data_IF_813869565789
#
_entry.id   IF_813869565789
#
_cell.length_a   1.000
_cell.length_b   1.000
_cell.length_c   1.000
_cell.angle_alpha   90.00
_cell.angle_beta   90.00
_cell.angle_gamma   90.00
#
_symmetry.space_group_name_H-M   'P 1'
#
loop_
_entity.id
_entity.type
_entity.pdbx_description
1 polymer ?
#
# COMPACT_ATOMS: atom_id res chain seq x y z
N UNK A 1 -11.40 -33.66 -9.94
CA UNK A 1 -11.85 -33.29 -8.38
C UNK A 1 -10.54 -32.76 -7.51
N UNK A 2 -9.84 -31.58 -8.10
CA UNK A 2 -8.59 -31.67 -7.12
C UNK A 2 -8.74 -30.39 -6.03
N UNK A 3 -8.86 -31.07 -5.28
CA UNK A 3 -8.85 -30.58 -3.52
C UNK A 3 -7.38 -29.46 -3.44
N UNK A 4 -7.04 -28.53 -3.55
CA UNK A 4 -5.99 -27.83 -3.49
C UNK A 4 -6.13 -27.80 -1.55
N UNK A 5 -5.61 -27.92 -0.76
CA UNK A 5 -5.11 -27.79 0.34
C UNK A 5 -4.46 -26.17 0.11
N UNK A 6 -5.56 -25.22 0.92
CA UNK A 6 -4.73 -24.13 1.15
C UNK A 6 -3.22 -23.70 2.21
N UNK A 7 -2.32 -23.61 2.63
CA UNK A 7 -1.61 -23.71 3.07
C UNK A 7 -1.17 -22.29 3.57
N UNK A 8 -1.83 -22.15 5.00
CA UNK A 8 -1.78 -20.72 5.46
C UNK A 8 -0.30 -20.58 5.68
N UNK A 9 0.22 -19.40 5.07
CA UNK A 9 1.11 -19.11 5.24
C UNK A 9 1.09 -17.89 7.25
N UNK A 10 0.98 -18.66 8.04
CA UNK A 10 1.60 -17.78 8.89
C UNK A 10 2.67 -16.73 9.28
N UNK A 11 2.68 -15.63 8.94
CA UNK A 11 3.91 -14.59 9.11
C UNK A 11 3.81 -13.83 10.84
N UNK A 12 4.62 -14.26 10.78
CA UNK A 12 4.90 -13.89 12.39
C UNK A 12 4.44 -13.28 13.15
N UNK A 13 3.67 -14.19 14.07
CA UNK A 13 3.15 -12.96 15.68
C UNK A 13 4.10 -12.98 15.94
N UNK A 14 4.39 -11.60 16.61
CA UNK A 14 5.22 -10.79 17.62
C UNK A 14 4.19 -11.13 19.04
N UNK A 15 5.00 -12.12 19.73
CA UNK A 15 4.53 -11.89 21.14
C UNK A 15 5.05 -10.77 21.71
N UNK A 16 3.97 -9.96 22.27
CA UNK A 16 4.06 -8.74 22.93
C UNK A 16 4.55 -9.83 24.39
N UNK A 17 5.72 -9.63 25.43
CA UNK A 17 6.14 -9.73 26.18
C UNK A 17 6.15 -8.34 27.36
N UNK A 18 4.77 -8.33 27.87
CA UNK A 18 4.79 -6.99 29.20
C UNK A 18 5.97 -7.13 29.72
N UNK A 19 7.08 -6.66 29.35
CA UNK A 19 7.63 -6.09 30.85
C UNK A 19 7.65 -4.77 31.39
N UNK A 20 6.92 -5.31 32.82
CA UNK A 20 6.91 -4.32 33.78
C UNK A 20 7.70 -4.00 34.88
N UNK A 21 8.38 -2.79 34.33
CA UNK A 21 9.98 -2.37 34.86
C UNK A 21 8.87 -1.61 36.45
N UNK A 22 8.72 -2.33 38.11
CA UNK A 22 8.83 -1.60 38.57
C UNK A 22 10.24 -0.89 39.01
N UNK A 23 10.18 0.37 38.82
CA UNK A 23 11.43 1.15 39.44
C UNK A 23 10.65 1.67 40.63
N UNK A 24 11.01 0.98 41.94
CA UNK A 24 10.97 1.44 43.22
C UNK A 24 11.37 2.76 43.16
N UNK A 25 10.23 4.10 43.70
CA UNK A 25 10.53 5.48 44.25
C UNK A 25 11.22 5.24 45.55
N UNK A 26 12.67 5.65 45.59
CA UNK A 26 13.25 6.10 46.58
C UNK A 26 13.92 7.46 46.03
N UNK A 27 12.87 8.63 46.49
CA UNK A 27 13.19 10.13 46.77
C UNK A 27 14.64 10.46 46.84
N UNK A 28 15.31 11.36 45.91
CA UNK A 28 16.11 12.49 46.26
C UNK A 28 15.99 13.14 45.15
N UNK A 29 15.62 14.64 45.70
CA UNK A 29 15.95 15.94 45.28
C UNK A 29 16.50 15.78 43.86
N UNK A 30 16.65 16.37 42.75
CA UNK A 30 17.61 17.65 41.92
C UNK A 30 16.80 17.57 40.55
N UNK A 31 16.42 19.11 40.37
CA UNK A 31 15.53 19.45 39.23
C UNK A 31 16.50 19.50 37.94
N UNK A 32 16.44 18.10 37.32
CA UNK A 32 17.63 18.72 36.34
C UNK A 32 16.30 18.24 34.70
N UNK A 33 16.10 19.34 34.17
CA UNK A 33 15.05 19.66 32.93
C UNK A 33 15.59 19.23 32.13
N UNK A 34 15.36 17.62 32.03
CA UNK A 34 15.62 17.22 30.57
C UNK A 34 14.14 16.76 30.17
N UNK A 35 13.75 17.26 29.55
CA UNK A 35 12.95 17.05 28.70
C UNK A 35 13.16 16.39 27.57
N UNK A 36 12.94 14.78 27.69
CA UNK A 36 13.13 13.77 26.92
C UNK A 36 12.19 13.85 26.13
N UNK A 37 12.12 14.43 25.13
CA UNK A 37 10.93 14.62 24.08
C UNK A 37 10.81 12.93 23.42
N UNK A 38 9.39 12.34 23.54
CA UNK A 38 9.54 11.11 22.80
C UNK A 38 9.86 11.19 21.41
N UNK A 39 11.06 10.09 21.00
CA UNK A 39 11.86 10.23 19.89
C UNK A 39 10.58 10.53 18.80
N UNK A 40 10.73 11.22 18.30
CA UNK A 40 9.86 11.58 17.12
C UNK A 40 10.17 10.05 15.71
N UNK A 41 9.00 9.49 15.82
CA UNK A 41 9.14 8.79 14.71
C UNK A 41 8.82 8.91 13.36
N UNK A 42 9.49 8.96 12.35
CA UNK A 42 9.66 9.43 11.14
C UNK A 42 8.89 8.61 10.17
N UNK A 43 7.84 8.55 9.65
CA UNK A 43 7.71 7.75 8.61
C UNK A 43 8.29 7.96 7.42
N UNK A 44 8.73 6.93 6.56
CA UNK A 44 9.04 6.15 5.43
C UNK A 44 8.69 7.04 4.32
N UNK A 45 8.96 7.49 3.05
CA UNK A 45 8.49 7.90 2.06
C UNK A 45 7.21 6.85 1.02
N UNK A 46 7.00 5.96 1.51
CA UNK A 46 6.19 5.05 0.76
C UNK A 46 5.19 5.02 1.72
N UNK A 47 5.32 6.07 2.88
CA UNK A 47 3.77 5.71 3.86
C UNK A 47 3.29 7.32 3.79
N UNK A 48 4.37 7.98 4.19
CA UNK A 48 4.04 9.64 4.12
C UNK A 48 3.27 9.84 2.93
N UNK A 49 2.24 10.94 3.28
CA UNK A 49 1.24 11.54 2.54
C UNK A 49 0.54 10.48 1.76
N UNK A 50 0.45 9.28 2.12
CA UNK A 50 -0.29 8.23 1.30
C UNK A 50 -1.72 7.77 2.06
N UNK A 51 -2.33 7.78 0.66
CA UNK A 51 -3.91 7.40 0.62
C UNK A 51 -3.92 5.58 0.29
N UNK A 52 -4.64 4.32 1.45
CA UNK A 52 -4.96 3.64 0.49
C UNK A 52 -5.82 2.97 0.64
N UNK A 53 -6.96 2.66 -0.36
CA UNK A 53 -8.22 1.70 0.05
C UNK A 53 -7.98 0.15 0.33
N UNK A 54 -8.44 0.09 1.26
CA UNK A 54 -8.26 -1.99 1.95
C UNK A 54 -9.45 -2.28 2.21
N UNK A 55 -9.30 -3.54 2.23
CA UNK A 55 -10.67 -4.24 2.68
C UNK A 55 -9.79 -5.20 4.07
N UNK A 56 -10.60 -5.35 4.73
CA UNK A 56 -10.99 -6.14 5.78
C UNK A 56 -10.66 -7.48 5.24
N UNK A 57 -9.94 -8.60 5.46
CA UNK A 57 -9.75 -10.06 4.47
C UNK A 57 -9.13 -10.98 5.62
N UNK A 58 -9.35 -10.47 6.94
CA UNK A 58 -9.19 -11.39 8.20
C UNK A 58 -9.38 -11.26 9.32
N UNK A 59 -10.72 -12.14 10.10
CA UNK A 59 -11.34 -11.32 10.96
C UNK A 59 -11.84 -12.94 11.99
N UNK A 60 -10.91 -12.68 13.10
CA UNK A 60 -11.02 -13.18 14.67
C UNK A 60 -12.09 -13.10 15.43
N UNK A 61 -12.43 -13.45 16.10
CA UNK A 61 -13.44 -13.32 17.65
C UNK A 61 -13.06 -11.79 18.04
N UNK A 62 -14.02 -10.91 18.11
CA UNK A 62 -13.54 -9.48 18.97
C UNK A 62 -12.95 -8.66 17.47
N UNK A 63 -12.96 -8.90 16.65
CA UNK A 63 -12.37 -8.05 15.79
C UNK A 63 -13.76 -6.82 15.63
N UNK A 64 -12.98 -5.55 15.29
CA UNK A 64 -14.14 -4.21 14.89
C UNK A 64 -14.35 -4.27 13.97
N UNK A 65 -13.79 -5.05 12.57
CA UNK A 65 -14.42 -5.02 11.45
C UNK A 65 -14.90 -6.66 10.77
N UNK A 66 -16.27 -6.01 10.37
CA UNK A 66 -16.85 -7.22 9.56
C UNK A 66 -15.48 -7.22 8.14
N UNK A 67 -15.80 -8.92 7.62
CA UNK A 67 -15.24 -9.64 6.90
C UNK A 67 -15.53 -8.65 5.86
N UNK A 68 -14.56 -8.22 4.98
CA UNK A 68 -15.20 -7.63 3.02
C UNK A 68 -15.56 -6.34 3.76
N UNK A 69 -15.35 -5.83 4.83
CA UNK A 69 -15.31 -4.45 5.15
C UNK A 69 -14.59 -3.45 4.72
N UNK A 70 -14.78 -2.50 3.45
CA UNK A 70 -13.99 -1.50 3.04
C UNK A 70 -13.66 -0.38 3.81
N UNK A 71 -12.26 0.05 4.13
CA UNK A 71 -11.63 0.80 4.97
C UNK A 71 -10.47 2.19 3.36
N UNK A 72 -10.68 3.48 3.77
CA UNK A 72 -9.59 4.08 3.49
C UNK A 72 -8.87 4.39 4.66
N UNK A 73 -7.64 4.43 4.33
CA UNK A 73 -6.49 5.02 5.38
C UNK A 73 -5.76 5.70 4.89
N UNK A 74 -5.58 7.05 5.56
CA UNK A 74 -4.65 8.37 4.96
C UNK A 74 -3.53 8.55 6.14
N UNK A 75 -2.56 8.23 6.04
CA UNK A 75 -1.29 8.57 6.33
C UNK A 75 -0.42 10.04 5.77
N UNK A 76 -0.83 11.17 7.17
CA UNK A 76 -0.51 12.41 6.75
C UNK A 76 1.04 12.40 7.17
N UNK A 77 1.57 13.90 6.43
CA UNK A 77 2.88 13.91 6.51
C UNK A 77 3.44 14.52 7.75
N UNK A 78 2.24 14.51 8.66
CA UNK A 78 2.50 14.63 10.41
C UNK A 78 3.05 13.30 10.93
N UNK A 79 2.88 12.27 10.70
CA UNK A 79 2.76 10.95 11.37
C UNK A 79 1.30 10.31 11.96
N UNK A 80 -0.01 10.99 11.73
CA UNK A 80 -1.01 11.27 11.74
C UNK A 80 -1.77 9.92 10.51
N UNK A 81 -2.64 9.12 11.91
CA UNK A 81 -3.20 8.07 10.88
C UNK A 81 -4.89 8.42 11.03
N UNK A 82 -5.20 8.64 9.78
CA UNK A 82 -6.78 8.43 9.43
C UNK A 82 -7.65 7.39 9.12
N UNK A 83 -8.58 6.61 9.33
CA UNK A 83 -9.57 5.55 8.89
C UNK A 83 -10.92 5.91 9.21
N UNK A 84 -11.00 6.25 7.67
CA UNK A 84 -12.36 5.98 7.40
C UNK A 84 -12.92 4.82 6.79
N UNK A 85 -14.18 4.28 8.13
CA UNK A 85 -14.66 3.13 7.96
C UNK A 85 -15.90 2.56 6.59
N UNK A 86 -16.10 3.72 6.49
CA UNK A 86 -17.31 3.59 5.57
C UNK A 86 -16.93 4.30 4.90
N UNK A 87 -15.98 4.95 3.22
CA UNK A 87 -15.57 5.48 2.66
C UNK A 87 -17.13 6.28 1.79
N UNK A 88 -18.14 6.02 1.19
CA UNK A 88 -18.92 5.78 0.78
C UNK A 88 -19.94 6.70 1.34
N UNK A 89 -19.89 6.87 2.68
CA UNK A 89 -20.72 7.37 3.26
C UNK A 89 -21.05 9.31 3.18
N UNK A 90 -19.51 9.69 3.62
CA UNK A 90 -19.36 11.12 2.80
C UNK A 90 -19.52 11.79 4.24
N UNK A 91 -19.54 11.28 5.68
CA UNK A 91 -20.21 11.53 6.69
C UNK A 91 -19.11 11.74 7.68
N UNK A 92 -17.86 12.50 7.23
CA UNK A 92 -16.82 12.66 8.40
C UNK A 92 -16.20 12.24 9.29
N UNK A 93 -16.59 10.64 9.50
CA UNK A 93 -16.65 10.24 10.44
C UNK A 93 -15.17 9.08 10.28
N UNK A 94 -14.22 10.26 10.23
CA UNK A 94 -12.63 9.60 10.31
C UNK A 94 -11.97 9.07 11.91
N UNK A 95 -11.83 8.20 12.38
CA UNK A 95 -10.92 7.99 13.52
C UNK A 95 -9.30 8.64 13.13
N UNK A 96 -8.81 9.22 14.08
CA UNK A 96 -7.76 10.12 13.87
C UNK A 96 -7.07 9.28 14.74
N UNK A 97 -5.88 8.77 14.55
CA UNK A 97 -4.69 8.60 15.45
C UNK A 97 -3.35 9.27 15.30
N UNK A 98 -3.33 10.16 15.98
CA UNK A 98 -2.14 10.73 16.14
C UNK A 98 -0.44 10.19 16.44
N UNK A 99 -0.85 9.37 17.33
CA UNK A 99 0.55 8.61 18.28
C UNK A 99 1.18 7.33 17.12
N UNK A 100 2.32 7.34 16.76
CA UNK A 100 2.86 6.22 15.57
C UNK A 100 4.38 5.75 16.41
N UNK A 101 4.09 4.52 16.84
CA UNK A 101 5.37 3.88 17.60
C UNK A 101 6.17 3.15 16.80
N UNK A 102 7.13 2.72 16.13
CA UNK A 102 8.20 1.89 15.67
C UNK A 102 8.43 0.45 16.50
N UNK A 103 7.50 -0.27 16.53
CA UNK A 103 7.74 -1.36 17.09
C UNK A 103 8.11 -2.87 16.34
N UNK A 104 9.78 -3.32 16.50
CA UNK A 104 10.25 -4.35 15.74
C UNK A 104 10.85 -3.77 14.07
N UNK A 105 9.60 -4.13 13.03
CA UNK A 105 10.01 -3.49 11.66
C UNK A 105 8.27 -3.03 11.38
N UNK A 106 7.44 -2.79 12.57
CA UNK A 106 5.98 -2.38 12.35
C UNK A 106 5.95 -0.58 12.65
N UNK A 107 5.16 0.22 11.75
CA UNK A 107 4.32 1.34 12.39
C UNK A 107 3.54 1.27 12.94
N UNK A 108 2.93 1.30 14.53
CA UNK A 108 2.08 1.20 15.38
C UNK A 108 1.25 2.38 15.44
N UNK A 109 -0.01 2.31 15.49
CA UNK A 109 -0.96 3.79 15.36
C UNK A 109 -2.21 2.72 17.07
N UNK A 110 -1.87 3.53 18.23
CA UNK A 110 -3.18 2.94 18.81
C UNK A 110 -4.30 3.88 19.24
N UNK A 111 -5.33 3.10 19.21
CA UNK A 111 -6.84 3.58 19.31
C UNK A 111 -6.72 3.72 21.31
N UNK A 112 -6.63 4.21 21.36
CA UNK A 112 -6.68 4.36 23.15
C UNK A 112 -8.03 4.01 23.59
N UNK A 113 -8.84 4.50 22.74
CA UNK A 113 -10.41 4.86 23.13
C UNK A 113 -11.07 3.63 22.99
N UNK A 114 -10.92 2.81 21.77
CA UNK A 114 -11.45 1.44 21.74
C UNK A 114 -10.45 0.57 21.72
N UNK A 115 -9.11 0.77 21.95
CA UNK A 115 -8.57 -0.03 22.85
C UNK A 115 -8.08 -1.31 21.67
N UNK A 116 -7.57 -0.64 20.58
CA UNK A 116 -6.89 -1.52 19.49
C UNK A 116 -5.64 -0.77 18.60
N UNK A 117 -4.76 -1.99 18.41
CA UNK A 117 -3.47 -1.57 17.67
C UNK A 117 -3.84 -1.74 16.24
N UNK A 118 -3.14 -0.71 15.14
CA UNK A 118 -3.33 -0.99 13.69
C UNK A 118 -1.63 -0.84 13.34
N UNK A 119 -0.75 -1.66 13.31
CA UNK A 119 0.46 -2.49 12.95
C UNK A 119 0.33 -2.44 11.38
N UNK A 120 0.95 -1.87 10.95
CA UNK A 120 1.44 -1.30 9.59
C UNK A 120 2.74 -1.60 9.19
N UNK A 121 2.87 -2.97 8.17
CA UNK A 121 3.81 -3.85 7.55
C UNK A 121 3.99 -3.17 6.32
N UNK A 122 5.15 -2.85 6.06
CA UNK A 122 5.62 -2.46 4.87
C UNK A 122 6.60 -3.08 3.79
N UNK A 123 6.44 -3.26 2.43
CA UNK A 123 7.32 -3.32 1.67
C UNK A 123 8.32 -2.37 1.34
N UNK A 124 9.64 -3.01 0.25
CA UNK A 124 10.24 -1.93 -0.25
C UNK A 124 9.06 -0.85 -1.09
N UNK A 125 8.35 -1.37 -1.38
CA UNK A 125 7.36 -0.82 -2.56
C UNK A 125 6.23 0.51 -2.21
N UNK A 126 5.90 0.28 -0.62
CA UNK A 126 4.80 0.89 -0.25
C UNK A 126 3.86 -0.21 0.96
N UNK A 127 2.67 -0.19 1.58
CA UNK A 127 2.34 -0.73 2.21
C UNK A 127 1.75 -2.00 1.96
N UNK A 128 2.07 -2.90 3.31
CA UNK A 128 2.02 -4.59 2.58
C UNK A 128 0.36 -5.07 3.04
N UNK A 129 0.09 -4.50 4.36
CA UNK A 129 -0.78 -5.19 5.14
C UNK A 129 -1.33 -4.15 6.24
N UNK A 130 -2.10 -3.67 6.89
CA UNK A 130 -2.10 -3.33 8.12
C UNK A 130 -2.57 -4.68 9.34
N UNK A 131 -2.67 -5.13 10.02
CA UNK A 131 -2.92 -5.86 11.03
C UNK A 131 -3.59 -5.02 12.21
N UNK A 132 -4.85 -5.54 12.66
CA UNK A 132 -5.42 -5.33 14.09
C UNK A 132 -5.35 -6.13 15.20
N UNK A 133 -4.94 -5.64 16.38
CA UNK A 133 -4.47 -6.20 17.42
C UNK A 133 -5.60 -4.86 18.45
N UNK A 134 -5.99 -6.23 19.69
CA UNK A 134 -6.06 -5.78 20.57
C UNK A 134 -4.72 -5.09 21.49
N UNK A 135 -5.50 -4.23 22.44
CA UNK A 135 -4.38 -3.63 23.35
C UNK A 135 -3.32 -4.95 24.07
N UNK A 136 -3.99 -5.79 24.07
CA UNK A 136 -2.90 -6.98 24.87
C UNK A 136 -1.97 -7.86 23.66
N UNK A 137 -1.94 -7.08 22.71
CA UNK A 137 -1.23 -7.84 21.33
C UNK A 137 -1.63 -8.92 20.75
N UNK A 138 -2.79 -9.45 21.05
CA UNK A 138 -3.93 -10.56 20.44
C UNK A 138 -4.45 -10.24 18.56
N UNK A 139 -4.04 -10.69 18.03
CA UNK A 139 -4.29 -10.35 16.38
C UNK A 139 -5.57 -10.74 16.48
N UNK A 140 -6.49 -9.73 15.91
CA UNK A 140 -7.71 -9.94 15.69
C UNK A 140 -7.89 -9.88 14.17
N UNK A 141 -7.52 -9.22 13.40
CA UNK A 141 -7.78 -9.20 12.00
C UNK A 141 -6.99 -8.60 10.96
N UNK A 142 -6.67 -8.20 9.82
CA UNK A 142 -6.32 -7.65 8.59
C UNK A 142 -6.32 -6.99 7.84
N UNK A 143 -6.19 -5.95 7.39
CA UNK A 143 -6.61 -5.21 5.66
C UNK A 143 -5.56 -5.72 4.67
N UNK A 144 -5.58 -5.85 4.12
CA UNK A 144 -5.15 -5.94 2.39
C UNK A 144 -5.66 -4.79 1.87
N UNK A 145 -5.05 -4.61 0.71
CA UNK A 145 -5.54 -3.81 -0.51
C UNK A 145 -6.30 -4.19 -1.16
N UNK A 146 -7.56 -3.36 -1.15
CA UNK A 146 -9.19 -3.89 -2.04
C UNK A 146 -8.57 -3.71 -3.17
N UNK A 147 -9.22 -4.96 -4.05
CA UNK A 147 -9.92 -5.05 -5.34
C UNK A 147 -10.95 -4.92 -5.69
N UNK A 148 -11.79 -4.27 -6.35
CA UNK A 148 -13.31 -4.51 -6.70
C UNK A 148 -13.86 -6.00 -6.92
N UNK A 149 -14.78 -6.57 -6.19
CA UNK A 149 -15.21 -7.48 -6.69
C UNK A 149 -16.27 -7.45 -7.75
N UNK A 150 -15.36 -7.73 -8.77
CA UNK A 150 -15.64 -7.18 -10.04
C UNK A 150 -14.70 -7.14 -11.18
N UNK A 151 -13.40 -6.63 -10.85
CA UNK A 151 -12.37 -6.87 -11.37
C UNK A 151 -12.06 -9.04 -11.95
N UNK A 152 -12.41 -9.19 -12.53
CA UNK A 152 -11.83 -10.58 -12.76
C UNK A 152 -10.55 -10.86 -13.71
N UNK A 153 -9.93 -9.25 -13.32
CA UNK A 153 -8.47 -9.08 -14.27
C UNK A 153 -7.58 -10.10 -13.40
N UNK A 154 -6.91 -10.95 -13.79
CA UNK A 154 -5.95 -11.76 -12.97
C UNK A 154 -4.63 -10.92 -12.87
N UNK A 155 -4.18 -11.04 -11.52
CA UNK A 155 -2.86 -9.78 -11.51
C UNK A 155 -3.05 -8.50 -11.24
N UNK A 156 -4.14 -7.88 -11.35
CA UNK A 156 -4.91 -6.76 -11.17
C UNK A 156 -4.12 -6.28 -9.74
N UNK A 157 -3.69 -6.86 -8.52
CA UNK A 157 -2.74 -6.81 -7.19
C UNK A 157 -1.14 -6.27 -7.70
N UNK A 158 -1.12 -6.35 -8.63
CA UNK A 158 0.59 -6.62 -9.29
C UNK A 158 0.59 -4.34 -9.79
N UNK A 159 -0.31 -4.06 -10.22
CA UNK A 159 -0.81 -3.19 -10.99
C UNK A 159 -0.66 -1.94 -9.49
N UNK A 160 -1.86 -2.61 -8.53
CA UNK A 160 -2.11 -2.06 -7.66
C UNK A 160 -0.97 -1.89 -6.57
N UNK A 161 -0.06 -2.56 -6.63
CA UNK A 161 1.39 -2.80 -6.05
C UNK A 161 2.03 -1.63 -5.98
N UNK A 162 1.69 -1.24 -7.28
CA UNK A 162 3.03 0.29 -8.02
C UNK A 162 1.70 0.86 -8.67
N UNK A 163 0.84 1.63 -7.30
CA UNK A 163 -0.02 2.54 -7.50
C UNK A 163 0.84 3.69 -7.13
N UNK A 164 0.37 4.69 -7.50
CA UNK A 164 1.36 6.53 -7.36
C UNK A 164 1.55 7.21 -8.06
N UNK A 165 2.05 8.38 -7.99
CA UNK A 165 2.06 9.31 -8.66
C UNK A 165 3.77 9.33 -9.62
N UNK A 166 4.50 9.57 -10.68
CA UNK A 166 5.87 9.47 -10.79
C UNK A 166 6.02 10.82 -11.61
N UNK A 167 7.53 11.00 -11.34
CA UNK A 167 7.43 12.37 -12.19
C UNK A 167 8.90 11.65 -13.38
N UNK A 168 8.86 11.94 -14.02
CA UNK A 168 9.15 10.77 -15.35
C UNK A 168 10.08 11.87 -16.46
N UNK A 169 10.82 10.97 -16.77
CA UNK A 169 11.50 11.95 -17.98
C UNK A 169 11.50 10.91 -19.42
N UNK A 170 11.15 11.84 -20.66
CA UNK A 170 10.97 10.91 -21.90
C UNK A 170 12.76 10.34 -22.36
N UNK A 171 12.71 9.05 -22.33
CA UNK A 171 13.68 8.67 -22.81
C UNK A 171 13.82 7.85 -23.98
N UNK A 172 12.18 7.80 -24.39
CA UNK A 172 12.22 7.93 -26.15
C UNK A 172 10.95 8.01 -25.92
N UNK A 173 10.36 8.52 -27.63
CA UNK A 173 8.99 9.42 -27.96
C UNK A 173 8.99 10.80 -27.38
N UNK A 174 7.61 11.38 -27.06
CA UNK A 174 7.65 12.46 -26.53
C UNK A 174 6.25 12.35 -25.35
N UNK A 175 6.66 12.98 -24.19
CA UNK A 175 5.93 13.07 -22.61
C UNK A 175 6.10 14.22 -22.30
N UNK A 176 4.77 14.96 -22.75
CA UNK A 176 4.20 16.15 -22.47
C UNK A 176 4.40 17.19 -21.11
N UNK A 177 4.03 15.96 -20.44
CA UNK A 177 3.35 15.77 -18.68
C UNK A 177 4.26 16.13 -17.69
N UNK A 178 5.38 15.09 -17.65
CA UNK A 178 6.25 14.98 -17.06
C UNK A 178 5.91 14.17 -16.20
N UNK A 179 5.06 13.93 -16.22
CA UNK A 179 3.71 12.69 -14.95
C UNK A 179 3.34 11.40 -15.34
N UNK A 180 3.10 10.39 -14.43
CA UNK A 180 2.28 9.44 -14.86
C UNK A 180 1.91 9.44 -13.21
N UNK A 181 0.55 8.76 -13.80
CA UNK A 181 -0.09 8.65 -12.44
C UNK A 181 -0.90 7.48 -12.37
N UNK A 182 -0.63 6.06 -11.38
CA UNK A 182 -1.45 4.84 -11.58
C UNK A 182 -2.17 5.02 -10.46
N UNK A 183 -3.53 4.92 -10.44
CA UNK A 183 -4.53 4.26 -9.05
C UNK A 183 -4.50 3.42 -9.21
N UNK A 184 -4.77 3.08 -7.96
CA UNK A 184 -5.68 1.61 -6.82
C UNK A 184 -6.25 0.85 -7.67
N UNK A 185 -7.64 1.89 -8.36
CA UNK A 185 -8.69 1.45 -9.10
C UNK A 185 -7.96 0.74 -10.63
N UNK A 186 -6.49 0.90 -11.02
CA UNK A 186 -6.26 0.42 -12.02
C UNK A 186 -6.55 1.82 -13.10
N UNK A 187 -7.09 2.85 -13.29
CA UNK A 187 -6.51 3.88 -13.73
C UNK A 187 -5.14 3.88 -14.02
N UNK A 188 -4.42 4.60 -15.19
CA UNK A 188 -3.29 4.60 -15.59
C UNK A 188 -4.05 6.13 -16.83
N UNK A 189 -2.85 7.17 -16.04
CA UNK A 189 -2.88 8.27 -16.83
C UNK A 189 -1.13 8.31 -16.89
N UNK A 190 -1.25 8.28 -18.50
CA UNK A 190 0.27 8.49 -18.92
C UNK A 190 0.64 9.13 -19.26
N UNK A 191 0.30 10.46 -20.43
CA UNK A 191 0.21 11.20 -21.16
C UNK A 191 -0.64 12.27 -21.22
N UNK A 192 -0.39 13.55 -21.80
CA UNK A 192 -2.24 14.35 -22.36
C UNK A 192 -2.64 13.10 -23.62
N UNK A 193 -3.77 13.11 -23.67
CA UNK A 193 -4.59 12.04 -23.94
C UNK A 193 -4.61 11.06 -24.38
N UNK A 194 -3.65 10.38 -23.23
CA UNK A 194 -3.43 8.97 -23.14
C UNK A 194 -3.45 8.26 -21.79
N UNK A 195 -4.79 8.01 -21.34
CA UNK A 195 -5.17 7.52 -20.30
C UNK A 195 -6.06 6.21 -20.45
N UNK A 196 -5.94 5.32 -19.80
CA UNK A 196 -6.78 4.08 -19.35
C UNK A 196 -7.35 3.84 -18.42
N UNK A 197 -8.41 2.90 -18.21
CA UNK A 197 -9.48 2.76 -17.11
C UNK A 197 -9.25 1.01 -16.79
N UNK A 198 -9.62 0.49 -16.13
CA UNK A 198 -10.25 -0.56 -15.58
C UNK A 198 -10.72 -1.33 -16.81
N UNK A 199 -11.70 -0.67 -16.85
CA UNK A 199 -12.65 -1.29 -18.46
C UNK A 199 -12.08 -1.40 -19.52
N UNK A 200 -10.75 -0.84 -20.08
CA UNK A 200 -10.43 -0.88 -20.81
C UNK A 200 -9.23 -2.18 -21.28
N UNK A 201 -8.92 -2.35 -20.25
CA UNK A 201 -7.95 -3.31 -19.77
C UNK A 201 -8.56 -5.33 -20.43
N UNK A 202 -7.47 -5.83 -21.02
CA UNK A 202 -8.01 -7.25 -21.98
C UNK A 202 -7.03 -7.95 -21.22
N UNK A 203 -6.04 -7.73 -20.41
CA UNK A 203 -5.35 -8.24 -19.63
C UNK A 203 -4.45 -7.87 -18.70
N UNK A 204 -3.55 -8.12 -18.04
CA UNK A 204 -2.74 -8.21 -16.96
C UNK A 204 -1.45 -9.56 -16.97
N UNK A 205 -0.53 -9.22 -17.67
CA UNK A 205 0.52 -10.20 -17.61
C UNK A 205 1.60 -10.05 -16.45
N UNK A 206 2.17 -10.75 -15.64
CA UNK A 206 3.27 -10.72 -14.90
C UNK A 206 4.36 -11.06 -15.80
N UNK A 207 4.99 -10.45 -15.07
CA UNK A 207 6.05 -10.76 -16.29
C UNK A 207 7.97 -10.12 -15.31
N UNK A 208 7.73 -10.69 -13.86
CA UNK A 208 8.15 -9.90 -12.92
C UNK A 208 9.45 -11.23 -13.26
N UNK A 209 9.37 -12.22 -13.83
CA UNK A 209 10.53 -13.50 -13.53
C UNK A 209 11.26 -13.30 -14.29
N UNK A 210 11.41 -12.22 -15.60
CA UNK A 210 12.35 -11.91 -16.44
C UNK A 210 13.75 -11.44 -16.03
N UNK A 211 14.41 -12.27 -16.01
CA UNK A 211 15.76 -11.54 -15.40
C UNK A 211 16.46 -10.16 -15.61
N UNK A 212 16.26 -10.10 -17.10
CA UNK A 212 16.74 -8.67 -17.37
C UNK A 212 15.94 -7.46 -18.17
N UNK A 213 14.49 -7.49 -18.06
CA UNK A 213 13.33 -6.54 -18.16
C UNK A 213 12.49 -6.73 -16.95
N UNK A 214 12.11 -7.16 -15.93
CA UNK A 214 10.93 -7.47 -14.89
C UNK A 214 10.08 -6.45 -14.88
N UNK A 215 9.30 -6.31 -15.39
CA UNK A 215 8.29 -5.60 -15.61
C UNK A 215 6.55 -6.35 -15.03
N UNK A 216 5.52 -5.42 -15.01
CA UNK A 216 3.89 -5.55 -15.21
C UNK A 216 3.69 -5.55 -16.44
N UNK A 217 2.83 -5.97 -17.17
CA UNK A 217 2.65 -5.57 -18.74
C UNK A 217 0.57 -5.36 -18.56
N UNK A 218 0.31 -4.41 -18.81
CA UNK A 218 -1.17 -4.36 -19.13
C UNK A 218 -1.23 -3.94 -20.44
N UNK A 219 -2.77 -4.43 -21.38
CA UNK A 219 -2.58 -4.82 -22.67
C UNK A 219 -4.11 -4.25 -22.85
N UNK A 220 -4.18 -3.10 -23.56
CA UNK A 220 -5.80 -2.45 -23.72
C UNK A 220 -6.32 -2.95 -24.89
N UNK A 221 -5.88 -3.28 -25.95
CA UNK A 221 -6.47 -4.17 -26.98
C UNK A 221 -6.33 -5.77 -27.19
N UNK A 222 -7.07 -6.39 -28.15
CA UNK A 222 -7.10 -7.41 -28.16
C UNK A 222 -5.94 -8.38 -28.69
N UNK A 223 -5.06 -7.73 -28.88
CA UNK A 223 -3.26 -8.49 -29.43
C UNK A 223 -2.35 -7.60 -29.04
N UNK A 224 -1.34 -8.10 -29.14
CA UNK A 224 -0.07 -7.93 -28.82
C UNK A 224 0.78 -6.32 -29.34
N UNK A 225 -0.47 -5.76 -30.71
CA UNK A 225 0.70 -5.14 -31.03
C UNK A 225 -0.52 -3.62 -31.14
N UNK A 226 -1.83 -3.94 -30.01
CA UNK A 226 -2.65 -2.61 -29.67
C UNK A 226 -1.97 -1.90 -28.78
N UNK A 227 -2.88 -0.87 -27.78
CA UNK A 227 -2.29 -0.26 -26.98
C UNK A 227 -1.62 -1.33 -25.60
N UNK A 228 -0.41 -1.14 -24.94
CA UNK A 228 0.06 -1.73 -24.12
C UNK A 228 0.66 -0.51 -23.21
N UNK A 229 0.59 -1.12 -21.89
CA UNK A 229 1.93 0.18 -20.95
C UNK A 229 2.34 -1.15 -19.95
N UNK A 230 3.73 -1.03 -19.94
CA UNK A 230 4.64 -1.73 -19.31
C UNK A 230 5.20 -1.08 -18.04
N UNK A 231 5.13 -1.34 -16.93
CA UNK A 231 5.99 -0.87 -15.87
C UNK A 231 7.08 -2.12 -15.51
N UNK A 232 8.06 -1.45 -16.08
CA UNK A 232 9.68 -1.79 -15.62
C UNK A 232 9.68 -1.55 -14.84
N UNK A 233 10.55 -2.80 -13.60
CA UNK A 233 10.71 -2.53 -12.42
C UNK A 233 12.36 -2.72 -12.36
N UNK A 234 12.69 -2.40 -10.79
CA UNK A 234 14.00 -2.61 -10.43
C UNK A 234 14.14 -4.30 -10.33
N UNK A 235 15.25 -5.05 -10.36
CA UNK A 235 16.12 -6.17 -9.81
C UNK A 235 15.13 -6.44 -8.54
N UNK A 236 15.18 -5.97 -7.87
CA UNK A 236 14.40 -6.26 -6.15
C UNK A 236 13.22 -6.25 -6.16
N UNK A 237 12.31 -6.06 -7.85
CA UNK A 237 10.29 -5.67 -7.69
C UNK A 237 10.10 -5.38 -6.44
N UNK A 238 10.85 -3.86 -6.12
CA UNK A 238 10.40 -2.73 -4.89
C UNK A 238 9.81 -1.56 -5.62
N UNK A 239 10.47 -1.59 -6.89
CA UNK A 239 10.37 0.06 -7.54
C UNK A 239 9.91 -0.04 -9.30
N UNK A 240 9.05 1.11 -9.21
CA UNK A 240 8.97 1.24 -11.09
C UNK A 240 10.72 2.02 -11.77
N UNK A 241 10.97 1.82 -12.74
CA UNK A 241 11.97 2.21 -12.79
C UNK A 241 11.87 3.00 -14.17
N UNK A 242 10.97 2.63 -14.72
CA UNK A 242 10.70 3.10 -16.25
C UNK A 242 8.87 2.69 -16.94
N UNK A 243 8.35 3.66 -17.35
CA UNK A 243 7.03 3.16 -17.77
C UNK A 243 6.80 3.58 -19.15
N UNK A 244 6.23 2.61 -19.74
CA UNK A 244 6.65 2.34 -21.88
C UNK A 244 5.40 2.47 -21.89
N UNK A 245 4.76 3.55 -22.58
CA UNK A 245 3.14 3.40 -23.24
C UNK A 245 3.60 3.02 -25.24
N UNK A 246 3.00 1.87 -25.52
CA UNK A 246 3.37 1.31 -27.03
C UNK A 246 1.94 0.95 -27.47
N UNK A 247 1.95 1.07 -29.20
CA UNK A 247 0.99 0.51 -29.91
C UNK A 247 1.56 0.34 -31.55
N UNK A 248 2.04 -0.92 -31.55
CA UNK A 248 2.72 -1.19 -32.62
C UNK A 248 1.53 -0.85 -33.86
N UNK A 249 0.54 -0.64 -34.49
CA UNK A 249 -0.54 -0.63 -35.27
C UNK A 249 -0.47 0.51 -35.52
N UNK A 250 0.27 1.89 -34.76
CA UNK A 250 0.47 3.19 -35.13
C UNK A 250 2.09 3.18 -34.73
N UNK A 251 2.73 2.72 -34.88
CA UNK A 251 3.90 3.25 -34.56
C UNK A 251 4.61 3.93 -33.21
N UNK A 252 3.88 3.27 -32.41
CA UNK A 252 3.78 4.65 -31.36
C UNK A 252 5.02 3.91 -30.08
N UNK A 253 5.73 4.19 -29.78
CA UNK A 253 6.75 3.70 -28.53
C UNK A 253 7.15 5.00 -27.85
N UNK A 254 6.68 5.07 -26.58
CA UNK A 254 7.29 5.86 -26.24
C UNK A 254 7.29 5.57 -24.61
N UNK A 255 8.94 5.84 -23.98
CA UNK A 255 9.21 5.38 -22.58
C UNK A 255 9.72 6.65 -22.25
N UNK A 256 9.47 6.62 -20.86
CA UNK A 256 9.46 7.83 -19.51
C UNK A 256 10.29 7.21 -18.23
N UNK A 257 11.49 7.23 -18.34
CA UNK A 257 12.39 7.28 -17.24
C UNK A 257 11.60 7.52 -15.91
N UNK A 258 11.12 7.03 -14.68
CA UNK A 258 11.20 7.52 -13.52
C UNK A 258 12.56 7.99 -12.59
N UNK A 259 12.02 9.45 -12.29
CA UNK A 259 12.88 10.27 -11.42
C UNK A 259 13.06 9.96 -9.89
#
# INVERSE_FOLDING_TARGET
MFKYSQAILLSSIVLLSACKLDISSDGDDDMDDDSGGDPIVTLPSEVMGVEANMQFTHANAGAPYNLDQLADFTFSSSGTLFIDTNPEADDGDELQLDKVEMIGSEYVWMDETNGFNYAVSLTGSGIHEINVSGSAGSFLGQFTHYVEPGSDIPNADLVVKYAGSYNVTASSGTHSRGTVSIGTDLTIDFDTDVAFTEDDIQNISDRTFIQDEPRVQLSYGADDDADVINLYLNADLTAVIQIQYRNRNQSIDVRADVQ
#
